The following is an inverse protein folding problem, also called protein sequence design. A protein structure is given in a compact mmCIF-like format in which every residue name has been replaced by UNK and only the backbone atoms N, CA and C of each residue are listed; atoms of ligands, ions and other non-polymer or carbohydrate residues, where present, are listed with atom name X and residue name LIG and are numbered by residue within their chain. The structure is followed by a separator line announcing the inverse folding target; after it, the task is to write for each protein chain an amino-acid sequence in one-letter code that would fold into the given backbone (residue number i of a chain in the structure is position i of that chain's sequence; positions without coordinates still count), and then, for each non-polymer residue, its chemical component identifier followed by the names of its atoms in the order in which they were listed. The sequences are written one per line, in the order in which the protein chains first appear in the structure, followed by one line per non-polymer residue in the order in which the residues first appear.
data_IF_571683890747
#
_entry.id   IF_571683890747
#
_cell.length_a   1.000
_cell.length_b   1.000
_cell.length_c   1.000
_cell.angle_alpha   90.00
_cell.angle_beta   90.00
_cell.angle_gamma   90.00
#
_symmetry.space_group_name_H-M   'P 1'
#
loop_
_entity.id
_entity.type
_entity.pdbx_description
1 polymer ?
#
# COMPACT_ATOMS: atom_id res chain seq x y z
N UNK A 1 -8.98 -17.89 -68.69
CA UNK A 1 -9.61 -16.74 -69.37
C UNK A 1 -8.64 -16.34 -70.61
N UNK A 2 -8.21 -14.86 -69.89
CA UNK A 2 -7.60 -14.13 -70.99
C UNK A 2 -6.17 -14.95 -71.48
N UNK A 3 -5.96 -16.48 -71.62
CA UNK A 3 -4.90 -16.78 -72.02
C UNK A 3 -5.81 -17.19 -73.52
N UNK A 4 -6.61 -18.13 -72.81
CA UNK A 4 -7.76 -18.37 -74.22
C UNK A 4 -8.66 -17.76 -75.01
N UNK A 5 -8.49 -16.81 -74.82
CA UNK A 5 -8.97 -15.66 -75.71
C UNK A 5 -7.97 -14.95 -76.65
N UNK A 6 -6.32 -14.64 -75.97
CA UNK A 6 -5.16 -14.36 -76.73
C UNK A 6 -5.02 -15.73 -77.54
N UNK A 7 -4.87 -16.93 -77.52
CA UNK A 7 -4.64 -17.93 -78.68
C UNK A 7 -5.74 -17.77 -79.38
N UNK A 8 -6.82 -17.78 -79.18
CA UNK A 8 -7.92 -17.66 -80.24
C UNK A 8 -7.90 -16.79 -80.80
N UNK A 9 -7.54 -15.18 -80.52
CA UNK A 9 -7.51 -14.38 -81.36
C UNK A 9 -6.24 -14.57 -82.56
N UNK A 10 -4.91 -14.78 -81.88
CA UNK A 10 -3.78 -15.54 -82.57
C UNK A 10 -4.30 -16.41 -84.19
N UNK A 11 -4.99 -17.50 -83.48
CA UNK A 11 -5.75 -17.98 -84.44
C UNK A 11 -6.53 -17.77 -85.00
N UNK A 12 -7.28 -16.58 -84.83
CA UNK A 12 -8.09 -16.33 -85.68
C UNK A 12 -7.38 -15.31 -87.08
N UNK A 13 -6.52 -14.51 -86.39
CA UNK A 13 -5.43 -13.90 -87.25
C UNK A 13 -4.73 -14.30 -88.07
N UNK A 14 -3.81 -15.73 -87.99
CA UNK A 14 -2.86 -16.42 -88.73
C UNK A 14 -3.05 -17.94 -88.74
N UNK A 15 -4.22 -18.34 -88.24
CA UNK A 15 -4.55 -19.62 -88.34
C UNK A 15 -3.12 -20.80 -87.53
N UNK A 16 -3.49 -21.65 -87.55
CA UNK A 16 -2.76 -22.98 -87.36
C UNK A 16 -0.91 -22.50 -86.90
N UNK A 17 -0.76 -22.08 -87.98
CA UNK A 17 0.92 -22.20 -87.85
C UNK A 17 1.17 -20.61 -86.88
N UNK A 18 0.18 -19.67 -86.98
CA UNK A 18 0.44 -18.55 -85.71
C UNK A 18 0.06 -18.73 -84.22
N UNK A 19 -1.26 -20.08 -84.05
CA UNK A 19 -0.98 -19.99 -82.47
C UNK A 19 0.10 -21.31 -82.39
N UNK A 20 1.01 -21.96 -83.09
CA UNK A 20 1.46 -22.71 -83.07
C UNK A 20 3.17 -22.28 -82.60
N UNK A 21 3.42 -20.89 -83.63
CA UNK A 21 4.55 -20.31 -82.96
C UNK A 21 4.33 -19.59 -81.32
N UNK A 22 3.21 -19.39 -81.42
CA UNK A 22 2.65 -18.49 -80.54
C UNK A 22 2.95 -19.14 -78.75
N UNK A 23 2.28 -20.78 -78.96
CA UNK A 23 1.97 -21.51 -78.11
C UNK A 23 3.60 -22.32 -77.40
N UNK A 24 4.58 -22.02 -78.67
CA UNK A 24 5.73 -22.51 -78.47
C UNK A 24 6.48 -21.52 -77.72
N UNK A 25 6.23 -20.12 -78.55
CA UNK A 25 7.12 -19.25 -77.55
C UNK A 25 6.37 -18.82 -76.35
N UNK A 26 5.23 -18.80 -75.77
CA UNK A 26 4.80 -18.95 -74.60
C UNK A 26 5.25 -20.15 -73.55
N UNK A 27 5.21 -21.63 -74.21
CA UNK A 27 5.32 -22.03 -73.17
C UNK A 27 7.27 -21.98 -72.52
N UNK A 28 7.70 -21.62 -73.46
CA UNK A 28 9.91 -21.69 -73.73
C UNK A 28 10.15 -20.49 -72.52
N UNK A 29 9.14 -19.20 -72.80
CA UNK A 29 9.06 -18.60 -71.21
C UNK A 29 8.63 -19.14 -69.91
N UNK A 30 7.21 -19.74 -70.00
CA UNK A 30 7.14 -20.38 -68.83
C UNK A 30 7.47 -21.71 -68.41
N UNK A 31 9.02 -22.04 -68.74
CA UNK A 31 9.37 -22.95 -68.27
C UNK A 31 9.37 -24.46 -67.01
N UNK A 32 8.71 -22.97 -65.88
CA UNK A 32 8.11 -24.03 -64.44
C UNK A 32 6.78 -24.45 -64.55
N UNK A 33 6.01 -23.89 -65.57
CA UNK A 33 4.37 -24.15 -65.66
C UNK A 33 3.78 -23.70 -67.07
N UNK A 34 3.94 -24.71 -67.88
CA UNK A 34 3.92 -24.86 -69.86
C UNK A 34 2.28 -24.86 -69.68
N UNK A 35 1.93 -24.52 -70.26
CA UNK A 35 0.56 -24.90 -70.44
C UNK A 35 0.17 -26.11 -71.63
N UNK A 36 -1.01 -27.33 -71.12
CA UNK A 36 -1.74 -28.20 -71.86
C UNK A 36 -2.17 -27.47 -73.08
N UNK A 37 -1.93 -28.13 -74.12
CA UNK A 37 -3.04 -27.03 -75.13
C UNK A 37 -2.95 -28.66 -76.44
N UNK A 38 -4.67 -28.38 -76.12
CA UNK A 38 -5.08 -29.61 -77.58
C UNK A 38 -5.90 -28.40 -78.36
N UNK A 39 -5.62 -28.80 -79.34
CA UNK A 39 -6.78 -28.68 -80.56
C UNK A 39 -7.58 -29.48 -81.52
N UNK A 40 -9.27 -29.99 -81.62
CA UNK A 40 -9.64 -30.92 -82.26
C UNK A 40 -10.11 -30.73 -83.55
N UNK A 41 -9.51 -30.71 -84.31
CA UNK A 41 -10.83 -30.06 -85.14
C UNK A 41 -11.71 -30.53 -85.94
N UNK A 42 -12.83 -29.80 -86.19
CA UNK A 42 -14.27 -30.10 -86.71
C UNK A 42 -14.06 -31.61 -87.41
N UNK A 43 -13.12 -31.57 -88.33
CA UNK A 43 -13.41 -32.91 -89.44
C UNK A 43 -12.20 -33.82 -89.36
N UNK A 44 -12.37 -34.18 -87.76
CA UNK A 44 -11.83 -35.56 -87.34
C UNK A 44 -10.76 -35.84 -88.11
N UNK A 45 -9.55 -34.99 -88.63
CA UNK A 45 -8.37 -35.80 -89.25
C UNK A 45 -6.62 -35.48 -88.65
N UNK A 46 -7.05 -34.48 -87.79
CA UNK A 46 -5.88 -34.08 -87.17
C UNK A 46 -5.79 -33.03 -85.89
N UNK A 47 -5.93 -34.29 -84.68
CA UNK A 47 -5.56 -33.54 -83.32
C UNK A 47 -4.26 -32.70 -83.03
N UNK A 48 -3.80 -31.71 -82.94
CA UNK A 48 -2.95 -30.69 -83.05
C UNK A 48 -2.34 -30.97 -80.69
N UNK A 49 -1.91 -31.57 -80.87
CA UNK A 49 -1.84 -32.11 -78.77
C UNK A 49 -0.09 -30.98 -78.60
N UNK A 50 -0.13 -30.10 -78.07
CA UNK A 50 1.28 -29.86 -77.04
C UNK A 50 0.92 -30.21 -76.13
N UNK A 51 2.18 -31.13 -75.60
CA UNK A 51 2.52 -31.58 -74.30
C UNK A 51 3.77 -30.59 -73.69
N UNK A 52 3.28 -30.38 -72.88
CA UNK A 52 4.45 -29.51 -71.22
C UNK A 52 5.13 -31.19 -71.02
N UNK A 53 6.38 -30.19 -70.55
CA UNK A 53 7.63 -30.89 -69.95
C UNK A 53 6.38 -32.09 -68.88
N UNK A 54 6.85 -33.38 -68.25
CA UNK A 54 6.27 -34.18 -67.91
C UNK A 54 4.87 -34.73 -68.02
N UNK A 55 4.00 -34.93 -69.44
CA UNK A 55 2.79 -34.86 -69.50
C UNK A 55 2.65 -36.47 -69.68
N UNK A 56 4.08 -37.44 -69.36
CA UNK A 56 3.74 -38.79 -68.83
C UNK A 56 3.00 -39.18 -67.49
N UNK A 57 3.18 -38.25 -66.96
CA UNK A 57 2.30 -38.37 -65.22
C UNK A 57 1.03 -38.34 -64.92
N UNK A 58 0.03 -37.78 -66.67
CA UNK A 58 -1.22 -37.42 -66.40
C UNK A 58 -1.78 -38.84 -67.48
N UNK A 59 -2.84 -39.41 -67.07
CA UNK A 59 -3.58 -40.29 -67.62
C UNK A 59 -4.00 -39.56 -68.79
N UNK A 60 -3.24 -39.62 -70.18
CA UNK A 60 -3.98 -39.38 -71.52
C UNK A 60 -4.86 -40.25 -72.23
N UNK A 61 -5.43 -41.74 -71.29
CA UNK A 61 -6.52 -42.26 -72.50
C UNK A 61 -7.74 -41.77 -71.42
N UNK A 62 -7.83 -40.86 -69.97
CA UNK A 62 -9.02 -40.16 -70.03
C UNK A 62 -9.16 -39.03 -70.87
N UNK A 63 -7.92 -38.60 -71.69
CA UNK A 63 -8.37 -37.19 -72.22
C UNK A 63 -8.91 -37.36 -73.35
N UNK A 64 -8.32 -38.54 -74.04
CA UNK A 64 -8.74 -38.94 -75.31
C UNK A 64 -10.69 -39.71 -75.14
N UNK A 65 -10.98 -40.20 -74.36
CA UNK A 65 -12.26 -40.65 -74.13
C UNK A 65 -13.42 -39.71 -73.76
N UNK A 66 -12.82 -37.90 -73.54
CA UNK A 66 -13.08 -37.00 -73.72
C UNK A 66 -13.88 -36.66 -74.97
N UNK A 67 -13.78 -37.19 -76.00
CA UNK A 67 -13.91 -36.41 -77.42
C UNK A 67 -14.81 -35.31 -78.03
N UNK A 68 -16.04 -35.22 -76.75
CA UNK A 68 -16.67 -34.23 -77.13
C UNK A 68 -16.95 -32.80 -75.83
N UNK A 69 -16.20 -32.92 -75.18
CA UNK A 69 -16.49 -31.90 -74.05
C UNK A 69 -16.77 -30.53 -74.22
N UNK A 70 -18.18 -30.23 -74.08
CA UNK A 70 -18.76 -28.85 -73.73
C UNK A 70 -18.09 -27.67 -73.87
N UNK A 71 -18.03 -26.36 -74.50
CA UNK A 71 -17.68 -25.29 -74.37
C UNK A 71 -17.48 -24.87 -73.37
N UNK A 72 -16.87 -23.98 -72.58
CA UNK A 72 -16.62 -23.58 -71.40
C UNK A 72 -16.66 -24.61 -69.92
N UNK A 73 -16.93 -25.86 -70.48
CA UNK A 73 -16.73 -27.06 -68.90
C UNK A 73 -14.97 -27.00 -68.79
N UNK A 74 -14.97 -27.10 -67.49
CA UNK A 74 -13.85 -27.10 -66.72
C UNK A 74 -14.08 -28.64 -66.29
N UNK A 75 -12.48 -29.20 -66.48
CA UNK A 75 -12.58 -30.68 -65.85
C UNK A 75 -11.42 -31.07 -65.30
N UNK A 76 -10.97 -31.87 -64.16
CA UNK A 76 -9.63 -32.34 -63.81
C UNK A 76 -9.10 -33.51 -64.16
N UNK A 77 -7.78 -33.53 -64.81
CA UNK A 77 -7.12 -34.68 -64.86
C UNK A 77 -5.90 -34.77 -63.93
N UNK A 78 -6.50 -36.20 -63.09
CA UNK A 78 -5.53 -36.61 -61.92
C UNK A 78 -4.16 -37.09 -62.54
N UNK A 79 -3.07 -36.09 -62.07
CA UNK A 79 -1.68 -37.23 -61.83
C UNK A 79 -1.72 -38.65 -61.71
N UNK A 80 -0.87 -39.44 -62.26
CA UNK A 80 -0.67 -40.49 -61.99
C UNK A 80 -0.03 -41.12 -60.01
N UNK A 81 0.22 -40.08 -59.83
CA UNK A 81 1.39 -39.83 -58.92
C UNK A 81 -0.13 -39.54 -57.33
N UNK A 82 -1.32 -39.14 -58.16
CA UNK A 82 -2.51 -38.30 -56.99
C UNK A 82 -2.10 -37.09 -56.07
N UNK A 83 -0.76 -36.42 -56.67
CA UNK A 83 -0.24 -35.11 -55.98
C UNK A 83 -0.38 -33.70 -56.23
N UNK A 84 -0.77 -34.21 -57.78
CA UNK A 84 -1.62 -32.65 -58.08
C UNK A 84 -2.75 -33.04 -59.21
N UNK A 85 -3.33 -31.95 -59.96
CA UNK A 85 -4.24 -32.02 -60.95
C UNK A 85 -3.63 -31.42 -62.00
N UNK A 86 -4.14 -31.45 -63.78
CA UNK A 86 -4.24 -30.40 -64.65
C UNK A 86 -5.43 -30.37 -64.55
N UNK A 87 -5.94 -28.40 -64.28
CA UNK A 87 -6.86 -28.06 -64.37
C UNK A 87 -7.77 -27.71 -66.16
N UNK A 88 -8.10 -27.97 -66.67
CA UNK A 88 -7.97 -28.21 -68.25
C UNK A 88 -9.61 -27.61 -68.39
N UNK A 89 -9.47 -26.34 -69.35
CA UNK A 89 -10.98 -25.58 -70.04
C UNK A 89 -10.80 -25.88 -71.28
N UNK A 90 -11.94 -25.90 -72.09
CA UNK A 90 -12.73 -25.94 -73.48
C UNK A 90 -13.22 -25.02 -73.16
N UNK A 91 -12.53 -24.43 -74.61
CA UNK A 91 -13.47 -23.19 -75.56
C UNK A 91 -13.33 -23.56 -77.34
N UNK A 92 -14.55 -22.96 -78.05
CA UNK A 92 -14.89 -22.89 -79.07
C UNK A 92 -14.02 -22.25 -80.15
N UNK A 93 -13.41 -22.51 -81.05
CA UNK A 93 -13.11 -21.65 -81.76
C UNK A 93 -14.14 -21.32 -83.03
N UNK A 94 -13.93 -20.20 -83.76
CA UNK A 94 -15.11 -19.51 -84.61
C UNK A 94 -14.82 -20.71 -85.85
N UNK A 95 -14.10 -21.63 -86.16
CA UNK A 95 -14.39 -22.39 -87.03
C UNK A 95 -14.84 -24.34 -86.59
N UNK A 96 -15.30 -24.09 -85.00
CA UNK A 96 -16.11 -24.92 -85.19
C UNK A 96 -15.04 -25.92 -84.32
N UNK A 97 -14.14 -25.83 -84.15
CA UNK A 97 -12.86 -26.59 -83.69
C UNK A 97 -12.84 -26.26 -82.24
N UNK A 98 -12.79 -27.66 -81.23
CA UNK A 98 -12.33 -27.43 -80.17
C UNK A 98 -11.31 -27.23 -79.23
N UNK A 99 -10.84 -26.29 -78.79
CA UNK A 99 -10.11 -25.86 -78.02
C UNK A 99 -9.24 -26.08 -76.21
N UNK A 100 -8.62 -26.70 -76.44
CA UNK A 100 -8.61 -27.55 -74.41
C UNK A 100 -6.96 -26.46 -74.07
N UNK A 101 -7.33 -25.78 -73.13
CA UNK A 101 -6.27 -25.45 -72.44
C UNK A 101 -6.08 -25.53 -70.90
N UNK A 102 -5.11 -26.51 -70.69
CA UNK A 102 -5.17 -26.97 -68.86
C UNK A 102 -3.60 -26.33 -68.39
N UNK A 103 -3.54 -25.76 -67.08
CA UNK A 103 -2.71 -25.39 -66.04
C UNK A 103 -2.42 -26.81 -65.00
N UNK A 104 -1.33 -26.67 -64.89
CA UNK A 104 -1.03 -28.19 -63.52
C UNK A 104 -1.37 -26.63 -62.31
N UNK A 105 -1.49 -28.08 -61.03
CA UNK A 105 -1.90 -27.42 -59.84
C UNK A 105 -0.46 -27.29 -58.94
N UNK A 106 0.46 -27.79 -59.43
CA UNK A 106 1.32 -28.24 -58.72
C UNK A 106 2.11 -26.90 -57.90
N UNK A 107 2.10 -25.74 -58.85
CA UNK A 107 2.48 -24.36 -58.42
C UNK A 107 1.72 -24.17 -57.23
N UNK A 108 0.10 -24.21 -57.47
CA UNK A 108 -0.30 -23.49 -56.56
C UNK A 108 -0.46 -24.50 -55.26
N UNK A 109 -0.70 -26.27 -54.79
CA UNK A 109 0.07 -26.49 -53.83
C UNK A 109 1.49 -26.56 -53.29
N UNK A 110 2.65 -26.21 -54.02
CA UNK A 110 3.85 -25.91 -53.64
C UNK A 110 3.78 -24.26 -52.85
N UNK A 111 3.14 -23.32 -53.73
CA UNK A 111 3.16 -22.26 -52.40
C UNK A 111 1.98 -22.34 -51.37
N UNK A 112 1.19 -23.10 -51.37
CA UNK A 112 0.52 -23.41 -50.44
C UNK A 112 1.18 -24.36 -49.09
N UNK A 113 1.69 -25.07 -49.54
CA UNK A 113 2.21 -26.08 -48.68
C UNK A 113 3.62 -25.16 -48.18
N UNK A 114 4.03 -24.05 -48.50
CA UNK A 114 4.74 -22.77 -48.16
C UNK A 114 4.00 -21.94 -46.86
N UNK A 115 3.83 -21.62 -47.40
CA UNK A 115 2.52 -20.79 -46.70
C UNK A 115 1.91 -21.47 -45.39
N UNK A 116 1.59 -22.73 -45.88
CA UNK A 116 1.17 -23.54 -44.03
C UNK A 116 2.35 -23.87 -43.26
N UNK A 117 3.73 -23.84 -44.23
CA UNK A 117 4.94 -24.07 -43.01
C UNK A 117 5.23 -23.02 -42.31
N UNK A 118 4.99 -21.65 -43.25
CA UNK A 118 5.33 -20.45 -42.26
C UNK A 118 4.33 -20.47 -41.02
N UNK A 119 3.31 -20.26 -41.58
CA UNK A 119 1.86 -20.08 -40.77
C UNK A 119 1.98 -21.26 -39.48
N UNK A 120 2.71 -22.12 -39.75
CA UNK A 120 2.65 -23.42 -38.31
C UNK A 120 3.71 -22.54 -37.52
N UNK A 121 5.19 -22.07 -38.07
CA UNK A 121 6.31 -21.88 -37.80
C UNK A 121 5.99 -20.31 -36.88
N UNK A 122 5.28 -19.86 -37.29
CA UNK A 122 4.78 -18.37 -36.60
C UNK A 122 3.83 -18.55 -35.54
N UNK A 123 2.82 -19.12 -36.04
CA UNK A 123 2.09 -19.13 -35.08
C UNK A 123 2.59 -20.26 -33.52
N UNK A 124 3.71 -21.28 -34.22
CA UNK A 124 4.24 -22.15 -33.09
C UNK A 124 5.01 -21.11 -31.86
N UNK A 125 5.79 -20.11 -32.50
CA UNK A 125 7.05 -19.21 -31.98
C UNK A 125 6.10 -18.06 -31.05
N UNK A 126 4.47 -17.65 -31.64
CA UNK A 126 3.94 -16.37 -30.88
C UNK A 126 3.21 -17.60 -29.66
N UNK A 127 2.90 -18.60 -30.15
CA UNK A 127 2.70 -19.21 -28.55
C UNK A 127 3.18 -19.30 -27.75
N UNK A 128 4.39 -19.85 -28.35
CA UNK A 128 5.58 -20.11 -27.23
C UNK A 128 5.83 -19.00 -26.81
N UNK A 129 6.30 -17.78 -27.20
CA UNK A 129 6.28 -16.33 -26.10
C UNK A 129 5.07 -15.90 -25.26
N UNK A 130 3.81 -16.31 -25.96
CA UNK A 130 2.70 -15.98 -25.05
C UNK A 130 2.56 -16.65 -24.00
N UNK A 131 2.99 -18.21 -23.84
CA UNK A 131 3.41 -18.96 -22.62
C UNK A 131 4.38 -18.48 -21.59
N UNK A 132 5.66 -17.97 -22.38
CA UNK A 132 6.76 -17.66 -21.62
C UNK A 132 6.60 -16.47 -20.67
N UNK A 133 5.78 -15.51 -21.45
CA UNK A 133 5.60 -14.22 -21.18
C UNK A 133 3.92 -14.02 -19.98
N UNK A 134 3.32 -15.14 -20.13
CA UNK A 134 2.35 -15.23 -19.15
C UNK A 134 3.07 -16.28 -18.02
N UNK A 135 3.77 -16.64 -18.23
CA UNK A 135 4.82 -17.43 -16.93
C UNK A 135 5.66 -16.33 -16.04
N UNK A 136 6.34 -15.80 -16.65
CA UNK A 136 7.56 -14.47 -16.47
C UNK A 136 6.09 -13.71 -15.43
N UNK A 137 4.93 -12.91 -16.27
CA UNK A 137 3.95 -12.55 -15.47
C UNK A 137 3.41 -12.74 -14.28
N UNK A 138 2.99 -14.27 -14.64
CA UNK A 138 2.39 -14.94 -13.26
C UNK A 138 3.77 -14.96 -11.90
N UNK A 139 4.30 -14.73 -12.21
CA UNK A 139 5.78 -15.19 -11.09
C UNK A 139 6.07 -13.74 -10.64
N UNK A 140 6.09 -12.53 -11.27
CA UNK A 140 6.66 -11.20 -11.21
C UNK A 140 5.50 -10.46 -10.23
N UNK A 141 4.29 -10.97 -10.78
CA UNK A 141 3.27 -9.88 -10.27
C UNK A 141 2.01 -10.76 -9.68
N UNK A 142 1.80 -12.21 -10.15
CA UNK A 142 0.74 -12.57 -8.99
C UNK A 142 0.74 -13.52 -7.83
N UNK A 143 2.31 -14.17 -7.95
CA UNK A 143 3.01 -14.41 -6.56
C UNK A 143 2.93 -13.43 -5.93
N UNK A 144 3.81 -12.14 -5.56
CA UNK A 144 3.83 -11.38 -4.82
C UNK A 144 2.47 -10.88 -4.27
N UNK A 145 1.77 -10.39 -5.19
CA UNK A 145 0.29 -10.19 -4.56
C UNK A 145 -0.44 -10.98 -4.02
N UNK A 146 0.00 -12.40 -4.14
CA UNK A 146 -0.80 -13.39 -3.39
C UNK A 146 -0.28 -13.68 -1.75
N UNK A 147 1.11 -13.34 -1.98
CA UNK A 147 1.60 -13.26 -0.47
C UNK A 147 1.10 -12.25 0.00
N UNK A 148 1.08 -11.18 -0.23
CA UNK A 148 0.51 -9.99 0.44
C UNK A 148 -0.88 -10.20 0.95
N UNK A 149 -1.91 -10.69 0.30
CA UNK A 149 -2.96 -11.64 0.44
C UNK A 149 -2.80 -12.65 1.80
N UNK A 150 -1.85 -13.47 1.64
CA UNK A 150 -1.88 -14.40 2.68
C UNK A 150 -1.50 -13.95 3.77
N UNK A 151 -0.52 -12.71 3.99
CA UNK A 151 -0.10 -12.53 5.46
C UNK A 151 -1.22 -11.34 5.90
N UNK A 152 -1.79 -10.38 5.30
CA UNK A 152 -2.96 -10.21 5.63
C UNK A 152 -3.92 -11.00 6.21
N UNK A 153 -4.57 -12.43 5.89
CA UNK A 153 -5.28 -13.00 6.18
C UNK A 153 -4.64 -13.43 7.73
N UNK A 154 -3.39 -13.57 8.04
CA UNK A 154 -2.40 -14.66 8.78
C UNK A 154 -2.76 -13.35 10.07
N UNK A 155 -2.14 -12.32 9.67
CA UNK A 155 -2.94 -10.89 10.66
C UNK A 155 -3.94 -11.14 11.28
N UNK A 156 -4.76 -11.10 10.27
CA UNK A 156 -6.90 -11.01 10.72
C UNK A 156 -6.56 -12.29 11.68
N UNK A 157 -5.92 -13.16 11.38
CA UNK A 157 -6.07 -14.50 12.33
C UNK A 157 -5.37 -14.56 13.73
N UNK A 158 -4.71 -13.22 13.78
CA UNK A 158 -4.07 -12.78 15.00
C UNK A 158 -2.66 -12.97 15.06
N UNK A 159 -2.30 -13.86 14.10
CA UNK A 159 -0.48 -13.70 14.01
C UNK A 159 -0.17 -11.94 13.27
N UNK A 160 0.41 -11.32 14.32
CA UNK A 160 1.20 -10.14 14.17
C UNK A 160 2.50 -10.27 13.62
N UNK A 161 2.85 -11.59 14.02
CA UNK A 161 4.56 -11.71 13.57
C UNK A 161 4.78 -11.53 12.15
N UNK A 162 3.43 -11.97 11.54
CA UNK A 162 3.46 -12.08 10.15
C UNK A 162 4.05 -11.31 9.38
N UNK A 163 5.19 -11.13 7.94
CA UNK A 163 5.64 -10.39 7.41
C UNK A 163 5.62 -10.73 6.06
N UNK A 164 5.75 -9.85 5.12
CA UNK A 164 5.51 -9.63 3.64
C UNK A 164 6.95 -10.38 3.28
N UNK A 165 7.42 -11.19 2.89
CA UNK A 165 8.47 -11.43 2.41
C UNK A 165 9.28 -10.62 0.90
N UNK A 166 10.31 -10.33 0.95
CA UNK A 166 11.18 -9.51 0.51
C UNK A 166 11.16 -10.13 -1.24
N UNK A 167 10.44 -9.10 -1.74
CA UNK A 167 10.36 -9.79 -3.63
C UNK A 167 10.96 -9.66 -4.17
N UNK A 168 12.23 -8.93 -4.41
CA UNK A 168 13.32 -8.74 -4.16
C UNK A 168 12.99 -8.02 -6.04
N UNK A 169 11.93 -7.55 -6.42
CA UNK A 169 11.70 -7.09 -7.62
C UNK A 169 11.97 -5.97 -8.18
N UNK A 170 12.17 -4.78 -6.92
CA UNK A 170 12.90 -3.72 -7.90
C UNK A 170 11.77 -3.03 -8.11
N UNK A 171 10.64 -3.24 -8.08
CA UNK A 171 9.47 -2.28 -8.53
C UNK A 171 8.49 -1.37 -7.10
N UNK A 172 7.08 -1.14 -7.82
CA UNK A 172 6.31 -0.54 -6.78
C UNK A 172 5.51 -1.79 -5.71
N UNK A 173 5.88 -2.94 -6.27
CA UNK A 173 5.41 -4.07 -5.14
C UNK A 173 6.25 -3.87 -4.24
N UNK A 174 7.38 -4.01 -4.51
CA UNK A 174 8.28 -4.16 -3.08
C UNK A 174 8.40 -3.30 -2.32
N UNK A 175 7.99 -1.51 -3.23
CA UNK A 175 7.90 -0.64 -2.10
C UNK A 175 6.65 -0.58 -1.23
N UNK A 176 5.11 -1.53 -2.07
CA UNK A 176 4.62 -1.72 -1.38
C UNK A 176 4.51 -2.48 -0.05
N UNK A 177 5.00 -3.79 -0.64
CA UNK A 177 5.59 -4.84 0.38
C UNK A 177 6.30 -4.43 1.97
N UNK A 178 7.16 -3.23 1.51
CA UNK A 178 8.29 -2.39 2.67
C UNK A 178 7.09 -1.28 3.18
N UNK A 179 6.30 -0.48 2.91
CA UNK A 179 5.41 0.04 3.57
C UNK A 179 4.36 -0.98 4.23
N UNK A 180 3.75 -1.78 3.49
CA UNK A 180 3.19 -2.70 4.89
C UNK A 180 3.45 -3.40 6.19
N UNK A 181 4.99 -3.78 5.64
CA UNK A 181 5.30 -4.30 6.78
C UNK A 181 5.83 -3.08 8.10
N UNK A 182 6.46 -1.97 7.52
CA UNK A 182 6.41 -0.59 8.29
C UNK A 182 4.87 -0.71 9.25
N UNK A 183 3.78 -0.32 8.54
CA UNK A 183 2.66 -0.34 9.15
C UNK A 183 2.28 -1.19 9.99
N UNK A 184 2.30 -2.58 9.88
CA UNK A 184 2.25 -3.79 10.46
C UNK A 184 3.33 -3.48 11.93
N UNK A 185 4.46 -3.25 11.99
CA UNK A 185 5.40 -3.25 12.92
C UNK A 185 4.81 -1.91 13.56
N UNK A 186 4.29 -1.02 13.27
CA UNK A 186 4.18 0.01 13.84
C UNK A 186 2.61 -0.29 14.83
N UNK A 187 1.42 -0.90 14.16
CA UNK A 187 0.04 -1.52 14.83
C UNK A 187 1.00 -2.76 15.99
N UNK A 188 1.63 -3.46 15.71
CA UNK A 188 2.67 -4.05 16.91
C UNK A 188 3.29 -3.89 17.86
N UNK A 189 3.43 -2.28 17.65
CA UNK A 189 4.12 -1.78 18.46
C UNK A 189 3.11 -1.17 19.51
N UNK A 190 2.37 -0.51 18.44
CA UNK A 190 0.89 0.17 19.38
C UNK A 190 0.30 -0.62 20.13
N UNK A 191 0.12 -1.97 20.08
CA UNK A 191 -0.48 -2.96 20.48
C UNK A 191 0.38 -3.48 21.73
N UNK A 192 1.43 -3.59 21.23
CA UNK A 192 2.28 -4.31 22.68
C UNK A 192 2.61 -3.02 23.86
N UNK A 193 2.55 -1.60 23.40
CA UNK A 193 2.59 -0.31 23.97
C UNK A 193 1.07 -0.35 24.66
N UNK A 194 0.47 -0.59 24.33
CA UNK A 194 -1.03 -1.22 24.93
C UNK A 194 -1.14 -2.33 26.01
N UNK A 195 -0.83 -3.00 25.59
CA UNK A 195 -0.61 -4.40 26.58
C UNK A 195 0.15 -3.91 27.78
N UNK A 196 1.11 -3.65 27.64
CA UNK A 196 2.00 -3.35 28.69
C UNK A 196 1.30 -2.35 29.59
N UNK A 197 0.66 -1.21 29.06
CA UNK A 197 0.26 -0.70 29.90
C UNK A 197 -0.93 -0.73 30.72
N UNK A 198 -2.13 -1.97 30.31
CA UNK A 198 -3.04 -2.83 30.66
C UNK A 198 -2.25 -3.28 32.06
N UNK A 199 -1.05 -4.24 31.80
CA UNK A 199 -0.47 -5.19 33.06
C UNK A 199 -0.18 -3.59 34.13
N UNK A 200 0.43 -2.77 33.83
CA UNK A 200 1.07 -1.79 34.67
C UNK A 200 0.24 -1.32 35.14
N UNK A 201 -1.01 -1.09 34.71
CA UNK A 201 -2.16 0.18 35.67
C UNK A 201 -2.87 -1.26 36.35
N UNK A 202 -3.16 -2.47 36.06
CA UNK A 202 -3.78 -3.74 36.56
C UNK A 202 -3.01 -3.49 37.68
N UNK A 203 -1.45 -4.03 37.66
CA UNK A 203 -0.73 -4.26 39.00
C UNK A 203 -0.67 -3.00 40.09
N UNK A 204 -1.19 -1.83 39.75
CA UNK A 204 -1.02 -0.66 40.56
C UNK A 204 -2.37 -0.30 40.71
N UNK A 205 -3.59 -1.03 40.42
CA UNK A 205 -4.81 -0.82 41.51
C UNK A 205 -4.99 -1.62 42.27
N UNK A 206 -4.21 -2.87 41.97
CA UNK A 206 -4.49 -4.42 42.67
C UNK A 206 -3.77 -3.41 44.17
N UNK A 207 -2.74 -2.50 44.84
CA UNK A 207 -2.35 -2.20 45.71
C UNK A 207 -3.41 -1.50 46.49
N UNK A 208 -4.22 -0.28 45.84
CA UNK A 208 -4.83 0.62 46.27
C UNK A 208 -6.13 -0.29 47.01
N UNK A 209 -6.47 -1.05 45.81
CA UNK A 209 -7.32 -2.17 45.93
C UNK A 209 -7.60 -3.48 47.27
N UNK A 210 -6.23 -3.29 47.42
CA UNK A 210 -5.73 -4.50 48.88
C UNK A 210 -6.11 -3.40 50.12
N UNK A 211 -5.42 -2.17 49.85
CA UNK A 211 -6.02 -1.29 51.07
C UNK A 211 -7.65 -1.35 51.30
N UNK A 212 -7.92 -0.76 50.19
CA UNK A 212 -9.03 -0.32 50.24
C UNK A 212 -10.20 -1.66 51.17
N UNK A 213 -9.50 -3.21 50.70
CA UNK A 213 -9.87 -4.11 51.20
C UNK A 213 -9.72 -4.42 52.87
N UNK A 214 -8.50 -3.91 52.99
CA UNK A 214 -7.94 -4.48 54.13
C UNK A 214 -8.94 -3.40 55.33
N UNK A 215 -9.09 -1.89 55.11
CA UNK A 215 -9.24 -1.13 56.11
C UNK A 215 -11.23 -1.72 55.98
N UNK A 216 -11.51 -1.69 54.94
CA UNK A 216 -13.00 -2.11 54.97
C UNK A 216 -13.17 -3.17 55.84
N UNK A 217 -12.13 -4.43 56.01
CA UNK A 217 -12.47 -5.49 56.79
C UNK A 217 -12.28 -5.45 58.21
N UNK A 218 -11.33 -4.09 58.19
CA UNK A 218 -11.35 -3.63 60.17
C UNK A 218 -12.29 -2.80 60.13
N UNK A 219 -12.97 -2.34 59.63
CA UNK A 219 -14.20 -1.63 59.81
C UNK A 219 -15.36 -2.55 60.16
N UNK A 220 -15.22 -4.20 59.55
CA UNK A 220 -16.15 -5.16 59.69
C UNK A 220 -16.20 -5.80 61.06
N UNK A 221 -14.92 -5.90 61.79
CA UNK A 221 -14.30 -6.27 63.10
C UNK A 221 -15.64 -6.42 63.74
N UNK A 222 -16.13 -7.30 64.73
CA UNK A 222 -17.62 -7.34 65.36
C UNK A 222 -17.07 -6.68 67.21
N UNK A 223 -15.42 -6.70 66.91
CA UNK A 223 -14.92 -5.93 68.70
C UNK A 223 -13.94 -4.89 68.60
N UNK A 224 -14.50 -3.92 66.96
CA UNK A 224 -13.17 -2.76 66.88
C UNK A 224 -14.37 -1.67 67.51
N UNK A 225 -13.63 -0.73 68.48
CA UNK A 225 -14.22 0.38 68.54
C UNK A 225 -14.59 1.08 67.63
N UNK A 226 -15.74 2.00 67.84
CA UNK A 226 -16.57 2.55 67.26
C UNK A 226 -15.39 3.93 66.35
N UNK A 227 -14.39 4.36 67.14
CA UNK A 227 -13.24 5.11 66.69
C UNK A 227 -12.75 5.05 65.61
N UNK A 228 -11.76 3.28 65.83
CA UNK A 228 -11.47 2.68 65.34
C UNK A 228 -11.87 2.36 63.53
N UNK A 229 -13.46 1.37 63.49
CA UNK A 229 -14.36 1.51 62.75
C UNK A 229 -14.26 2.92 61.91
N UNK A 230 -14.60 4.44 62.38
CA UNK A 230 -14.70 5.46 61.65
C UNK A 230 -13.37 5.85 60.64
N UNK A 231 -12.17 5.63 61.26
CA UNK A 231 -10.89 5.70 61.10
C UNK A 231 -10.87 4.65 59.86
N UNK A 232 -11.22 3.14 59.94
CA UNK A 232 -10.83 2.64 58.75
C UNK A 232 -11.63 3.21 57.83
N UNK A 233 -13.60 3.70 58.04
CA UNK A 233 -14.31 3.85 56.69
C UNK A 233 -13.87 5.24 56.08
N UNK A 234 -13.15 6.25 56.85
CA UNK A 234 -12.50 7.46 56.12
C UNK A 234 -11.25 6.69 55.23
N UNK A 235 -10.42 6.18 55.81
CA UNK A 235 -9.22 5.81 55.36
C UNK A 235 -9.94 4.98 53.83
N UNK A 236 -11.02 4.53 53.67
CA UNK A 236 -11.69 3.87 52.22
C UNK A 236 -11.79 5.11 51.72
N UNK A 237 -12.26 5.94 51.96
CA UNK A 237 -13.54 7.06 51.55
C UNK A 237 -11.84 7.49 50.25
N UNK A 238 -10.42 7.56 51.36
CA UNK A 238 -9.46 8.43 50.95
C UNK A 238 -8.94 7.46 49.79
N UNK A 239 -9.26 6.15 49.98
CA UNK A 239 -8.26 5.71 48.88
C UNK A 239 -9.10 5.04 48.05
N UNK A 240 -10.29 5.19 47.84
CA UNK A 240 -11.51 5.38 46.92
C UNK A 240 -11.33 6.49 46.06
N UNK A 241 -10.89 7.88 46.73
CA UNK A 241 -10.58 8.96 45.97
C UNK A 241 -9.48 8.65 45.21
N UNK A 242 -8.44 8.04 45.68
CA UNK A 242 -7.05 8.07 45.09
C UNK A 242 -7.48 7.35 43.99
N UNK A 243 -7.58 5.98 43.93
CA UNK A 243 -8.04 5.03 42.80
C UNK A 243 -8.77 5.89 41.85
N UNK A 244 -10.07 6.75 42.19
CA UNK A 244 -10.47 7.79 41.21
C UNK A 244 -9.88 8.79 40.22
N UNK A 245 -9.41 9.01 41.17
CA UNK A 245 -8.30 9.79 40.20
C UNK A 245 -7.22 9.60 39.72
N UNK A 246 -6.63 8.35 40.20
CA UNK A 246 -5.95 7.30 38.82
C UNK A 246 -5.96 7.15 37.70
N UNK A 247 -7.60 6.79 38.17
CA UNK A 247 -8.64 6.30 36.67
C UNK A 247 -8.56 7.49 35.57
N UNK A 248 -8.97 8.25 36.24
CA UNK A 248 -8.93 9.87 35.36
C UNK A 248 -7.97 10.10 34.83
N UNK A 249 -6.49 10.06 35.59
CA UNK A 249 -5.52 10.44 34.68
C UNK A 249 -4.84 9.34 33.77
N UNK A 250 -5.54 8.42 33.78
CA UNK A 250 -5.07 7.19 32.97
C UNK A 250 -5.71 7.29 31.85
N UNK A 251 -7.24 7.82 31.91
CA UNK A 251 -7.91 8.29 30.48
C UNK A 251 -7.30 9.25 30.00
N UNK A 252 -7.52 10.25 30.81
CA UNK A 252 -6.59 11.41 30.26
C UNK A 252 -5.62 11.23 29.30
N UNK A 253 -4.26 11.02 29.78
CA UNK A 253 -3.30 10.44 29.29
C UNK A 253 -3.60 9.32 27.62
N UNK A 254 -4.28 8.26 28.15
CA UNK A 254 -4.72 7.41 26.88
C UNK A 254 -5.17 8.61 25.37
N UNK A 255 -6.27 9.56 25.73
CA UNK A 255 -6.71 10.10 24.74
C UNK A 255 -5.64 11.36 24.41
N UNK A 256 -4.95 11.80 25.20
CA UNK A 256 -4.03 12.55 24.68
C UNK A 256 -3.04 11.83 23.44
N UNK A 257 -2.33 10.94 24.12
CA UNK A 257 -1.47 10.20 23.38
C UNK A 257 -2.52 8.93 22.16
N UNK A 258 -3.60 8.93 21.90
CA UNK A 258 -4.40 8.73 20.50
C UNK A 258 -4.53 9.79 19.83
N UNK A 259 -4.60 11.25 20.61
CA UNK A 259 -5.43 12.31 19.92
C UNK A 259 -6.91 12.47 19.53
N UNK A 260 -7.24 11.96 20.66
CA UNK A 260 -8.89 11.79 20.87
C UNK A 260 -9.00 12.67 21.88
N UNK A 261 -8.55 13.56 22.70
CA UNK A 261 -8.49 14.14 23.55
C UNK A 261 -9.29 15.37 23.17
N UNK A 262 -10.10 15.55 23.66
CA UNK A 262 -11.56 17.09 23.27
C UNK A 262 -10.84 17.99 23.89
N UNK A 263 -10.14 19.44 23.92
CA UNK A 263 -9.61 20.18 24.03
C UNK A 263 -10.43 20.93 23.83
N UNK A 264 -11.31 21.98 24.93
CA UNK A 264 -11.80 23.25 24.91
C UNK A 264 -10.95 24.36 24.41
N UNK A 265 -10.58 24.50 23.36
CA UNK A 265 -9.00 25.21 23.24
C UNK A 265 -10.08 27.14 22.89
N UNK A 266 -9.41 28.14 24.08
CA UNK A 266 -9.69 29.03 23.81
C UNK A 266 -8.52 30.05 24.08
N UNK A 267 -8.51 31.59 23.83
CA UNK A 267 -7.22 32.07 24.24
C UNK A 267 -7.76 32.50 25.88
N UNK A 268 -6.00 32.32 26.39
CA UNK A 268 -6.59 32.31 27.86
C UNK A 268 -4.96 33.03 28.27
N UNK A 269 -5.13 33.98 29.31
CA UNK A 269 -4.13 34.91 29.86
C UNK A 269 -3.58 33.81 30.65
N UNK A 270 -1.96 33.39 30.49
CA UNK A 270 -1.38 32.47 31.37
C UNK A 270 -1.08 33.11 32.48
N UNK A 271 -1.00 34.18 32.92
CA UNK A 271 -0.26 34.76 34.25
C UNK A 271 -1.27 34.72 35.08
N UNK A 272 -2.05 35.23 35.18
CA UNK A 272 -3.82 34.90 35.97
C UNK A 272 -3.76 33.68 36.34
N UNK A 273 -3.99 32.86 35.11
CA UNK A 273 -4.26 31.18 35.58
C UNK A 273 -2.93 30.98 36.75
N UNK A 274 -1.89 31.01 36.47
CA UNK A 274 -0.75 30.32 36.94
C UNK A 274 -0.70 31.21 38.10
N UNK A 275 -1.09 32.37 38.99
CA UNK A 275 -1.20 32.82 40.20
C UNK A 275 -2.18 32.46 40.47
N UNK A 276 -3.40 31.79 40.11
CA UNK A 276 -4.77 31.38 40.83
C UNK A 276 -4.34 30.02 41.51
N UNK A 277 -3.63 29.37 40.44
CA UNK A 277 -2.74 27.64 40.98
C UNK A 277 -1.77 27.86 41.84
N UNK A 278 -0.68 28.43 41.41
CA UNK A 278 0.23 29.10 42.61
C UNK A 278 -0.35 29.57 43.57
N UNK A 279 -1.54 30.46 44.10
CA UNK A 279 -2.08 30.71 45.44
C UNK A 279 -2.73 29.38 46.08
N UNK A 280 -3.39 28.34 45.42
CA UNK A 280 -4.02 27.02 46.12
C UNK A 280 -2.57 26.49 46.99
N UNK A 281 -1.29 26.10 46.19
CA UNK A 281 -0.15 25.78 46.72
C UNK A 281 0.60 26.65 47.68
N UNK A 282 0.64 27.68 47.76
CA UNK A 282 1.51 28.53 48.86
C UNK A 282 0.85 28.01 50.30
N UNK A 283 -0.27 28.05 50.69
CA UNK A 283 -0.69 27.41 52.26
C UNK A 283 0.04 25.82 52.27
N UNK A 284 0.24 25.04 51.47
CA UNK A 284 1.09 23.74 51.36
C UNK A 284 2.41 24.05 51.82
N UNK A 285 3.01 25.01 51.07
CA UNK A 285 4.55 25.42 50.72
C UNK A 285 5.20 26.27 52.21
N UNK A 286 4.05 27.27 52.78
CA UNK A 286 4.38 27.72 54.11
C UNK A 286 3.84 26.81 55.28
N UNK A 287 3.58 25.59 55.17
CA UNK A 287 3.11 24.73 56.60
C UNK A 287 4.60 23.97 56.67
N UNK A 288 5.66 23.93 54.98
CA UNK A 288 6.68 23.32 55.09
C UNK A 288 7.70 24.42 55.04
N UNK A 289 7.63 25.23 55.43
CA UNK A 289 8.66 25.84 55.39
C UNK A 289 9.45 26.59 54.23
N UNK A 290 8.51 26.02 53.23
CA UNK A 290 9.23 26.07 51.63
C UNK A 290 8.70 27.75 51.17
N UNK A 291 9.43 28.29 50.45
CA UNK A 291 9.54 30.14 50.00
C UNK A 291 8.61 29.88 48.38
N UNK A 292 7.63 30.62 48.16
CA UNK A 292 7.30 30.29 47.25
C UNK A 292 7.38 31.60 46.14
N UNK A 293 8.38 31.50 45.03
CA UNK A 293 8.59 32.93 44.09
C UNK A 293 8.07 32.49 43.01
N UNK A 294 7.92 34.19 42.38
CA UNK A 294 6.72 34.07 41.02
C UNK A 294 7.46 35.10 40.51
N UNK A 295 7.32 35.19 38.96
CA UNK A 295 8.12 36.53 38.13
C UNK A 295 7.12 36.11 36.64
N UNK A 296 6.03 36.91 36.76
CA UNK A 296 5.12 36.74 35.62
C UNK A 296 4.91 38.02 34.34
N UNK A 297 5.31 37.79 33.25
CA UNK A 297 5.18 38.78 32.33
C UNK A 297 3.39 38.69 32.06
N UNK A 298 2.52 40.22 32.08
CA UNK A 298 1.29 40.12 31.90
C UNK A 298 1.18 40.15 30.36
N UNK A 299 2.00 39.73 29.17
CA UNK A 299 1.88 40.08 27.81
C UNK A 299 2.29 38.47 27.31
N UNK A 300 1.82 37.33 28.67
CA UNK A 300 1.49 35.84 28.21
C UNK A 300 -0.09 35.50 27.45
N UNK A 301 -0.20 35.18 26.47
CA UNK A 301 -1.27 34.67 25.82
C UNK A 301 -1.42 33.59 24.79
N UNK A 302 -2.05 32.74 25.49
CA UNK A 302 -1.79 30.82 24.30
C UNK A 302 -3.39 30.35 24.15
N UNK A 303 -3.61 29.89 22.66
CA UNK A 303 -4.53 28.95 22.44
C UNK A 303 -4.57 27.45 23.27
N UNK A 304 -4.96 27.91 24.81
CA UNK A 304 -5.40 26.35 25.37
C UNK A 304 -6.73 25.99 26.22
N UNK A 305 -6.76 25.19 26.23
CA UNK A 305 -7.51 24.69 27.63
C UNK A 305 -7.03 25.01 28.58
N UNK A 306 -7.84 25.83 29.30
CA UNK A 306 -7.52 26.32 30.68
C UNK A 306 -7.15 25.33 32.22
N UNK A 307 -8.57 24.58 31.65
CA UNK A 307 -8.61 23.73 32.90
C UNK A 307 -7.43 22.35 32.90
N UNK A 308 -7.22 22.13 31.34
CA UNK A 308 -5.93 21.37 31.45
C UNK A 308 -4.68 21.66 31.71
N UNK A 309 -4.35 22.84 31.02
CA UNK A 309 -3.23 24.15 31.46
C UNK A 309 -3.15 23.58 33.16
N UNK A 310 -3.94 24.01 33.80
CA UNK A 310 -4.08 24.77 35.04
C UNK A 310 -3.83 23.12 35.73
N UNK A 311 -4.31 22.20 35.24
CA UNK A 311 -4.19 20.04 35.38
C UNK A 311 -2.18 20.65 35.59
N UNK A 312 -1.15 20.35 34.89
CA UNK A 312 -0.25 20.81 34.77
C UNK A 312 0.13 21.27 35.43
N UNK A 313 0.48 23.24 35.85
CA UNK A 313 0.57 23.48 36.77
C UNK A 313 0.54 22.69 37.72
N UNK A 314 -0.47 22.63 38.66
CA UNK A 314 -1.13 21.84 39.60
C UNK A 314 0.38 20.34 39.82
N UNK A 315 0.36 19.36 38.81
CA UNK A 315 0.90 18.33 38.95
C UNK A 315 2.59 18.82 38.64
N UNK A 316 2.91 20.15 38.53
CA UNK A 316 4.38 20.45 38.64
C UNK A 316 4.73 20.82 40.14
N UNK A 317 4.01 22.04 40.02
CA UNK A 317 3.82 22.70 41.64
C UNK A 317 3.65 21.50 42.72
N UNK A 318 2.92 20.20 42.52
CA UNK A 318 2.96 19.32 43.83
C UNK A 318 3.87 18.64 43.79
N UNK A 319 4.43 18.17 42.65
CA UNK A 319 6.09 17.53 43.00
C UNK A 319 7.35 18.53 43.35
N UNK A 320 7.17 20.04 42.92
CA UNK A 320 7.86 20.90 43.61
C UNK A 320 8.01 21.27 45.16
N UNK A 321 6.99 21.11 45.86
CA UNK A 321 6.47 21.17 46.82
C UNK A 321 7.20 19.97 47.65
N UNK A 322 6.36 18.85 47.09
CA UNK A 322 6.47 17.46 47.70
C UNK A 322 7.97 16.98 48.20
N UNK A 323 8.51 17.26 46.88
CA UNK A 323 10.48 17.11 46.69
C UNK A 323 11.48 18.36 47.29
N UNK A 324 11.09 19.48 47.73
CA UNK A 324 11.53 19.87 47.99
C UNK A 324 11.68 20.14 49.75
N UNK A 325 12.49 20.56 50.56
CA UNK A 325 13.22 20.31 51.82
C UNK A 325 12.41 21.20 52.60
N UNK A 326 12.65 21.21 53.95
CA UNK A 326 12.46 22.68 54.53
C UNK A 326 13.01 23.57 54.39
N UNK A 327 12.60 24.88 54.32
CA UNK A 327 13.22 25.98 53.78
C UNK A 327 13.93 25.90 52.65
N UNK A 328 13.34 25.08 51.79
CA UNK A 328 13.70 25.46 50.36
C UNK A 328 13.02 26.32 49.36
N UNK A 329 13.34 26.73 48.39
CA UNK A 329 12.48 27.56 47.01
C UNK A 329 11.86 26.72 45.98
N UNK A 330 10.83 27.17 45.92
CA UNK A 330 10.06 27.08 44.17
C UNK A 330 9.41 27.86 43.55
N UNK A 331 10.40 28.61 42.85
CA UNK A 331 10.11 29.42 41.76
C UNK A 331 9.29 29.28 40.43
N UNK A 332 8.30 30.04 40.61
CA UNK A 332 7.53 30.26 38.93
C UNK A 332 7.57 30.78 38.00
N UNK A 333 8.51 31.15 36.71
CA UNK A 333 8.54 32.36 36.12
C UNK A 333 7.45 31.81 34.64
N UNK A 334 7.23 32.68 33.95
CA UNK A 334 6.30 33.41 32.47
C UNK A 334 7.06 33.94 32.02
N UNK A 335 7.49 34.16 30.91
CA UNK A 335 8.03 34.96 29.92
C UNK A 335 7.75 34.38 28.38
N UNK A 336 7.82 35.87 27.64
CA UNK A 336 7.32 35.82 26.22
C UNK A 336 8.69 35.65 25.15
N UNK A 337 9.20 34.68 24.71
CA UNK A 337 10.52 34.93 24.27
C UNK A 337 10.27 34.55 22.36
N UNK A 338 10.04 35.79 21.88
CA UNK A 338 9.31 35.39 20.65
C UNK A 338 7.75 35.55 20.27
N UNK A 339 7.87 34.33 19.21
CA UNK A 339 6.76 33.79 19.13
C UNK A 339 6.25 32.35 20.17
N UNK A 340 7.09 32.34 21.22
CA UNK A 340 6.78 31.50 22.21
C UNK A 340 6.34 32.16 23.52
N UNK A 341 5.68 31.45 24.40
CA UNK A 341 5.50 31.64 25.50
C UNK A 341 6.23 30.24 26.74
N UNK A 342 7.50 30.48 26.83
CA UNK A 342 7.82 29.85 28.33
C UNK A 342 7.66 30.26 29.91
N UNK A 343 7.13 28.91 30.34
CA UNK A 343 6.80 28.76 31.43
C UNK A 343 7.69 27.77 32.68
N UNK A 344 8.45 28.30 33.54
CA UNK A 344 9.14 27.47 34.10
C UNK A 344 9.10 27.35 35.46
N UNK A 345 9.57 25.93 36.13
CA UNK A 345 8.67 25.51 37.48
C UNK A 345 10.19 25.39 37.90
N UNK A 346 10.83 25.99 38.80
CA UNK A 346 11.74 25.30 39.36
C UNK A 346 12.33 25.22 40.69
N UNK A 347 12.39 23.56 41.42
CA UNK A 347 12.51 23.81 42.73
C UNK A 347 14.14 23.15 43.36
N UNK A 348 14.30 23.71 44.65
CA UNK A 348 15.79 23.30 45.31
C UNK A 348 15.59 22.17 45.87
N UNK A 349 15.07 20.87 45.81
CA UNK A 349 14.57 19.83 46.02
C UNK A 349 15.44 19.08 45.76
N UNK A 350 15.39 17.67 45.68
CA UNK A 350 16.60 16.43 45.69
C UNK A 350 17.12 16.07 44.45
N UNK A 351 16.72 16.93 43.34
CA UNK A 351 16.81 16.69 41.98
C UNK A 351 16.59 15.25 41.65
N UNK A 352 17.18 15.09 40.12
CA UNK A 352 16.99 13.80 39.56
C UNK A 352 18.06 13.29 38.95
N UNK A 353 18.14 12.22 39.58
CA UNK A 353 19.50 11.21 39.21
C UNK A 353 19.30 11.49 37.14
N UNK A 354 20.79 11.84 36.93
CA UNK A 354 20.73 11.43 35.06
C UNK A 354 20.25 10.28 34.68
N UNK A 355 19.98 9.34 34.96
CA UNK A 355 19.71 7.60 34.72
C UNK A 355 18.02 7.81 34.62
N UNK A 356 17.84 8.66 35.56
CA UNK A 356 16.16 8.72 35.90
C UNK A 356 15.51 9.64 34.60
N UNK A 357 16.35 10.46 34.00
CA UNK A 357 15.73 11.99 33.32
C UNK A 357 14.85 11.54 32.25
N UNK A 358 15.37 10.57 31.49
CA UNK A 358 14.05 10.14 30.18
C UNK A 358 13.35 8.93 30.69
N UNK A 359 13.39 8.62 32.03
CA UNK A 359 11.94 7.48 32.67
C UNK A 359 11.28 8.59 33.31
N UNK A 360 11.34 9.48 34.11
CA UNK A 360 10.56 10.47 34.71
C UNK A 360 8.80 10.38 33.73
N UNK A 361 9.22 10.50 32.51
CA UNK A 361 7.79 10.87 31.77
C UNK A 361 7.29 9.63 31.33
N UNK A 362 7.63 7.86 32.25
CA UNK A 362 7.18 6.86 31.62
C UNK A 362 5.66 6.81 32.78
N UNK A 363 5.00 6.38 32.47
CA UNK A 363 3.87 6.22 33.52
C UNK A 363 3.99 5.20 34.52
N UNK A 364 3.86 5.85 35.76
CA UNK A 364 4.18 4.90 37.01
C UNK A 364 5.25 4.70 37.32
N UNK A 365 6.10 5.98 36.58
CA UNK A 365 7.50 5.41 37.29
C UNK A 365 7.85 6.10 38.42
N UNK A 366 8.49 5.41 38.91
CA UNK A 366 8.62 6.37 40.36
C UNK A 366 10.58 6.14 40.55
N UNK A 367 10.99 7.68 41.12
CA UNK A 367 12.74 7.82 40.97
C UNK A 367 12.86 6.97 42.43
N UNK A 368 13.92 6.02 42.28
CA UNK A 368 14.37 4.89 43.84
C UNK A 368 14.71 5.99 45.11
N UNK A 369 15.08 7.47 44.99
CA UNK A 369 14.92 8.14 46.39
C UNK A 369 13.65 8.99 46.75
N UNK A 370 12.39 8.53 45.54
CA UNK A 370 11.11 8.84 46.52
C UNK A 370 10.53 8.09 47.31
N UNK A 371 10.81 8.42 48.30
CA UNK A 371 10.52 8.12 50.03
C UNK A 371 8.62 8.58 50.30
N UNK A 372 8.18 9.69 49.38
CA UNK A 372 6.80 9.81 49.15
C UNK A 372 6.11 9.60 47.96
N UNK A 373 4.23 9.66 48.89
CA UNK A 373 3.39 8.82 48.00
C UNK A 373 2.49 9.46 47.20
N UNK A 374 3.41 9.01 45.47
CA UNK A 374 2.45 9.31 44.53
C UNK A 374 2.36 8.21 43.80
N UNK A 375 1.28 8.59 42.74
CA UNK A 375 0.56 7.26 41.63
C UNK A 375 2.07 7.48 40.14
N UNK A 376 2.80 8.21 40.49
CA UNK A 376 3.62 8.14 39.18
C UNK A 376 2.97 8.83 37.83
N UNK A 377 2.01 9.52 37.70
CA UNK A 377 1.31 9.79 36.34
C UNK A 377 1.44 11.25 36.48
N UNK A 378 1.74 12.20 37.15
CA UNK A 378 1.58 13.60 37.00
C UNK A 378 2.63 13.70 35.93
N UNK A 379 3.56 13.84 35.73
CA UNK A 379 4.86 14.08 34.67
C UNK A 379 4.17 13.34 33.33
N UNK A 380 3.90 11.93 33.34
CA UNK A 380 3.15 11.14 32.13
C UNK A 380 2.15 12.49 31.64
N UNK A 381 1.17 12.61 32.44
CA UNK A 381 -0.33 13.32 31.89
C UNK A 381 0.23 14.74 31.51
N UNK A 382 1.65 15.66 32.27
CA UNK A 382 2.07 16.81 32.03
C UNK A 382 2.69 16.82 30.50
N UNK A 383 3.28 15.93 29.98
CA UNK A 383 3.92 15.69 29.02
C UNK A 383 2.89 15.49 27.63
N UNK A 384 1.88 14.01 27.90
CA UNK A 384 0.87 14.09 26.86
C UNK A 384 -0.14 15.25 26.84
N UNK A 385 -0.73 16.25 27.87
CA UNK A 385 -1.49 17.03 27.45
C UNK A 385 -0.74 18.45 27.11
N UNK A 386 0.44 18.54 27.15
CA UNK A 386 1.47 19.26 26.33
C UNK A 386 1.14 19.04 24.99
N UNK A 387 1.39 17.91 24.54
CA UNK A 387 1.94 17.52 23.46
C UNK A 387 0.26 17.68 22.78
N UNK A 388 -0.79 17.27 23.44
CA UNK A 388 -2.19 17.93 22.39
C UNK A 388 -2.02 19.14 22.37
N UNK A 389 -1.56 19.87 23.23
CA UNK A 389 -1.59 21.62 22.88
C UNK A 389 -0.70 22.26 22.13
N UNK A 390 0.19 21.31 21.04
CA UNK A 390 1.45 21.46 20.38
C UNK A 390 2.14 22.16 21.20
N UNK A 391 2.66 21.89 22.56
CA UNK A 391 3.16 22.52 23.34
C UNK A 391 5.06 21.22 23.51
N UNK A 392 6.02 21.95 24.16
CA UNK A 392 7.20 20.69 24.40
C UNK A 392 7.33 20.85 25.84
N UNK A 393 7.95 20.19 26.72
CA UNK A 393 8.70 20.16 27.93
C UNK A 393 9.70 19.46 27.80
N UNK A 394 11.06 19.98 28.58
CA UNK A 394 12.06 20.01 29.00
C UNK A 394 12.83 19.75 30.44
N UNK A 395 13.08 19.01 30.68
CA UNK A 395 14.15 19.05 31.94
C UNK A 395 15.32 19.06 32.44
N UNK A 396 15.79 20.10 33.09
CA UNK A 396 17.25 19.94 33.99
C UNK A 396 16.97 20.03 35.30
N UNK A 397 17.92 18.90 35.31
CA UNK A 397 18.07 18.91 37.15
C UNK A 397 19.50 18.26 37.49
N UNK A 398 19.87 18.56 38.74
CA UNK A 398 21.31 18.27 39.51
C UNK A 398 20.69 17.81 40.69
N UNK A 399 21.23 16.66 40.98
CA UNK A 399 21.26 15.60 42.22
C UNK A 399 21.73 16.62 43.43
N UNK A 400 20.51 16.81 44.25
CA UNK A 400 21.04 17.47 45.49
C UNK A 400 20.91 19.23 45.32
N UNK A 401 20.67 19.91 43.99
CA UNK A 401 20.93 20.65 43.81
C UNK A 401 19.14 21.45 43.26
N UNK A 402 17.98 20.59 42.99
CA UNK A 402 17.00 20.53 42.60
C UNK A 402 16.61 20.57 41.26
N UNK A 403 15.22 20.71 40.73
CA UNK A 403 14.91 20.74 38.98
C UNK A 403 14.61 21.93 38.59
N UNK A 404 14.52 22.23 37.30
CA UNK A 404 14.16 23.26 36.59
C UNK A 404 13.08 22.38 35.41
N UNK A 405 11.80 22.05 35.51
CA UNK A 405 10.75 22.14 34.49
C UNK A 405 10.60 23.22 33.66
N UNK A 406 11.01 23.26 32.05
CA UNK A 406 10.47 24.56 31.29
C UNK A 406 9.62 23.72 30.32
N UNK A 407 8.35 24.99 29.85
CA UNK A 407 7.49 24.40 29.13
C UNK A 407 7.44 25.30 28.19
N UNK A 408 7.33 25.04 26.53
CA UNK A 408 7.05 25.92 25.79
C UNK A 408 5.69 26.14 24.81
N UNK A 409 5.27 27.02 24.71
CA UNK A 409 3.83 26.85 23.85
C UNK A 409 3.97 27.98 23.28
N UNK A 410 3.16 27.82 21.95
CA UNK A 410 2.95 28.88 21.06
C UNK A 410 2.31 30.66 21.82
N UNK A 411 2.93 30.61 21.07
CA UNK A 411 2.16 32.64 21.82
C UNK A 411 1.36 33.30 20.75
N UNK A 412 -0.28 33.80 21.30
CA UNK A 412 -0.78 34.05 20.63
C UNK A 412 -0.88 35.95 20.67
N UNK A 413 -1.54 36.95 19.75
CA UNK A 413 -1.35 37.91 20.34
C UNK A 413 -2.67 38.27 21.34
N UNK A 414 -2.73 39.34 22.36
CA UNK A 414 -3.93 39.68 23.35
C UNK A 414 -4.88 39.50 22.15
N UNK A 415 -5.74 39.21 22.61
CA UNK A 415 -7.36 39.03 22.48
C UNK A 415 -7.72 40.66 22.44
N UNK A 416 -8.29 41.00 21.54
CA UNK A 416 -9.20 42.49 21.18
C UNK A 416 -10.21 43.16 22.59
N UNK A 417 -10.61 42.25 23.17
CA UNK A 417 -12.03 42.33 23.76
C UNK A 417 -11.38 41.87 25.47
N UNK A 418 -10.61 41.12 26.01
CA UNK A 418 -9.79 41.56 27.30
C UNK A 418 -9.72 42.76 27.45
N UNK A 419 -10.12 43.99 28.72
CA UNK A 419 -9.77 44.32 29.17
C UNK A 419 -8.68 45.00 29.94
N UNK A 420 -7.18 45.75 29.38
CA UNK A 420 -6.15 45.70 30.03
C UNK A 420 -6.59 45.78 31.83
N UNK A 421 -5.49 45.22 32.23
CA UNK A 421 -5.53 44.96 33.72
C UNK A 421 -5.73 46.10 34.27
#
# INVERSE_FOLDING_TARGET
MAEIESLSSKYESGGWKALHDTIVENNRYRKNNPFFTRVLAANDRQDLVFFPYHWEEFDMETLRDMYNPRPGAWFRLPNRSLTFDLEIMTARLFDGSLFQVGISTQDRLTVLGRLRGVFVTVSGALILLAVAGGALFSRRVLLPLRNLINTVSAIESGKMDARVSDTQTGDELEELGDLFNQMIEKISQLIRAMGGALDSVAHDLRTPMTRFRNNAEKALQADAPEAACREALQDCVEESDRILRMLGMLMDISEAETGTMRLLVKPVALSPLAEAVVDMYRYVADEKGIRMETDFCDSAFIEADADRISQIMANLLDNAVKFTPENGVVRVCIEKVAETIMMRVADSGIGILPEEIDRIWDRLYRGARSTHRGLGLGLSLVKAVLHAHHGEIRVSSTPGAGSVFEIRLPAIPPPAHLPAP
#
